data_IF_023565553988
#
_entry.id   IF_023565553988
#
_cell.length_a   1.000
_cell.length_b   1.000
_cell.length_c   1.000
_cell.angle_alpha   90.00
_cell.angle_beta   90.00
_cell.angle_gamma   90.00
#
_symmetry.space_group_name_H-M   'P 1'
#
loop_
_entity.id
_entity.type
_entity.pdbx_description
1 polymer ?
#
# COMPACT_ATOMS: atom_id res chain seq x y z
N UNK A 1 9.55 -31.33 -4.92
CA UNK A 1 9.95 -29.66 -4.33
C UNK A 1 8.61 -29.52 -3.68
N UNK A 2 8.75 -29.54 -2.57
CA UNK A 2 8.21 -29.07 -1.54
C UNK A 2 8.30 -27.01 -2.02
N UNK A 3 7.62 -26.00 -2.70
CA UNK A 3 8.04 -25.17 -2.59
C UNK A 3 7.24 -24.38 -1.70
N UNK A 4 8.32 -23.18 -0.82
CA UNK A 4 7.52 -23.28 0.69
C UNK A 4 6.67 -22.32 0.56
N UNK A 5 5.85 -22.76 1.63
CA UNK A 5 4.64 -22.23 1.63
C UNK A 5 3.85 -20.67 1.48
N UNK A 6 4.86 -19.63 1.46
CA UNK A 6 4.92 -18.10 1.64
C UNK A 6 5.22 -17.54 0.47
N UNK A 7 5.60 -17.43 -0.54
CA UNK A 7 5.94 -16.76 -1.84
C UNK A 7 4.22 -15.82 -1.99
N UNK A 8 4.06 -15.18 -1.63
CA UNK A 8 3.34 -13.96 -2.11
C UNK A 8 3.68 -13.87 -3.14
N UNK A 9 2.53 -14.30 -4.43
CA UNK A 9 2.84 -13.64 -5.54
C UNK A 9 2.85 -12.33 -5.48
N UNK A 10 3.59 -11.35 -6.88
CA UNK A 10 3.33 -10.13 -6.72
C UNK A 10 2.04 -9.82 -7.35
N UNK A 11 1.15 -10.99 -7.98
CA UNK A 11 -0.55 -10.71 -8.47
C UNK A 11 -1.41 -10.52 -7.18
N UNK A 12 -1.26 -11.68 -6.38
CA UNK A 12 -1.66 -11.78 -5.12
C UNK A 12 -1.68 -10.20 -3.87
N UNK A 13 -0.14 -9.87 -4.53
CA UNK A 13 -0.06 -8.49 -3.56
C UNK A 13 -1.20 -7.15 -4.39
N UNK A 14 -0.72 -7.19 -5.06
CA UNK A 14 -1.24 -6.27 -6.08
C UNK A 14 -2.84 -6.36 -6.45
N UNK A 15 -3.53 -7.26 -5.81
CA UNK A 15 -4.53 -7.66 -5.71
C UNK A 15 -5.20 -7.12 -4.58
N UNK A 16 -4.33 -6.88 -3.13
CA UNK A 16 -5.17 -7.29 -2.31
C UNK A 16 -4.63 -5.55 -2.04
N UNK A 17 -4.02 -5.23 -2.41
CA UNK A 17 -3.46 -3.29 -2.74
C UNK A 17 -4.61 -3.27 -3.04
N UNK A 18 -4.73 -3.04 -4.32
CA UNK A 18 -5.81 -2.44 -5.22
C UNK A 18 -7.64 -2.66 -4.57
N UNK A 19 -7.98 -3.56 -4.40
CA UNK A 19 -8.83 -3.98 -3.29
C UNK A 19 -8.95 -2.80 -1.82
N UNK A 20 -7.57 -3.06 -1.37
CA UNK A 20 -8.10 -1.90 0.11
C UNK A 20 -7.74 -0.59 -0.79
N UNK A 21 -7.50 -0.18 -1.80
CA UNK A 21 -7.35 1.68 -2.11
C UNK A 21 -8.55 1.53 -2.53
N UNK A 22 -9.35 0.64 -3.00
CA UNK A 22 -11.09 0.77 -3.82
C UNK A 22 -11.60 0.93 -2.74
N UNK A 23 -11.88 0.11 -1.56
CA UNK A 23 -12.32 0.32 -0.75
C UNK A 23 -12.25 1.70 0.26
N UNK A 24 -10.75 2.03 0.47
CA UNK A 24 -10.29 3.10 1.18
C UNK A 24 -11.20 4.61 0.28
N UNK A 25 -11.07 4.66 -1.04
CA UNK A 25 -11.67 5.78 -1.53
C UNK A 25 -13.32 5.50 -2.03
N UNK A 26 -14.00 4.68 -1.65
CA UNK A 26 -15.56 4.02 -1.77
C UNK A 26 -15.82 4.90 -0.41
N UNK A 27 -15.56 4.82 0.55
CA UNK A 27 -15.42 4.92 2.19
C UNK A 27 -15.25 6.70 2.36
N UNK A 28 -13.39 7.48 1.96
CA UNK A 28 -13.65 8.20 2.45
C UNK A 28 -12.64 8.89 1.47
N UNK A 29 -13.04 9.67 0.08
CA UNK A 29 -12.20 9.97 -1.15
C UNK A 29 -10.49 10.73 -0.78
N UNK A 30 -11.35 11.71 0.27
CA UNK A 30 -10.44 13.25 0.72
C UNK A 30 -8.63 12.32 1.16
N UNK A 31 -9.56 11.49 2.39
CA UNK A 31 -8.17 10.72 3.02
C UNK A 31 -7.85 9.23 2.61
N UNK A 32 -8.37 9.18 2.05
CA UNK A 32 -7.88 7.96 0.68
C UNK A 32 -6.80 8.24 -0.20
N UNK A 33 -6.98 9.78 -1.18
CA UNK A 33 -5.95 10.05 -1.84
C UNK A 33 -4.70 10.85 -0.96
N UNK A 34 -4.86 11.16 0.21
CA UNK A 34 -3.82 11.54 1.06
C UNK A 34 -2.95 10.14 1.40
N UNK A 35 -3.58 9.18 1.96
CA UNK A 35 -3.02 7.50 2.80
C UNK A 35 -2.37 7.14 1.33
N UNK A 36 -3.01 7.12 0.24
CA UNK A 36 -3.01 6.40 -1.05
C UNK A 36 -1.74 6.87 -1.44
N UNK A 37 -1.15 8.54 -1.60
CA UNK A 37 -0.58 9.57 -1.97
C UNK A 37 -0.58 9.37 -3.98
N UNK A 38 -1.88 9.22 -4.32
CA UNK A 38 -2.49 10.03 -5.46
C UNK A 38 -3.48 10.90 -5.68
N UNK A 39 -3.37 11.06 -7.04
CA UNK A 39 -4.49 12.50 -7.45
C UNK A 39 -6.02 11.75 -7.88
N UNK A 40 -7.01 12.56 -7.33
CA UNK A 40 -7.94 12.42 -7.70
C UNK A 40 -8.17 12.03 -9.20
N UNK A 41 -7.56 12.13 -10.40
CA UNK A 41 -7.70 11.05 -11.47
C UNK A 41 -7.46 9.98 -10.89
N UNK A 42 -6.84 9.74 -10.71
CA UNK A 42 -6.20 7.72 -10.14
C UNK A 42 -7.32 7.28 -9.14
N UNK A 43 -7.47 7.89 -7.86
CA UNK A 43 -8.36 7.66 -7.47
C UNK A 43 -9.83 7.47 -7.47
N UNK A 44 -10.42 8.57 -8.77
CA UNK A 44 -11.33 8.27 -9.28
C UNK A 44 -11.62 6.81 -10.77
N UNK A 45 -10.33 6.57 -11.01
CA UNK A 45 -10.29 5.40 -12.16
C UNK A 45 -10.28 3.87 -10.84
N UNK A 46 -9.47 4.29 -9.98
CA UNK A 46 -9.28 3.07 -8.84
C UNK A 46 -10.82 2.73 -8.40
N UNK A 47 -11.60 3.82 -7.96
CA UNK A 47 -12.66 3.75 -7.64
C UNK A 47 -13.68 2.89 -8.28
N UNK A 48 -13.65 3.19 -10.00
CA UNK A 48 -14.39 3.05 -11.07
C UNK A 48 -14.11 1.47 -11.66
N UNK A 49 -12.69 0.62 -11.14
CA UNK A 49 -12.55 -0.74 -11.60
C UNK A 49 -13.41 -1.85 -11.23
N UNK A 50 -14.04 -2.27 -11.95
CA UNK A 50 -14.93 -3.82 -11.79
C UNK A 50 -13.68 -4.93 -11.48
N UNK A 51 -14.84 -5.71 -10.55
CA UNK A 51 -13.65 -6.54 -10.03
C UNK A 51 -13.07 -7.69 -10.84
N UNK A 52 -13.58 -7.70 -11.98
CA UNK A 52 -12.55 -8.16 -13.43
C UNK A 52 -11.25 -7.20 -13.83
N UNK A 53 -11.12 -6.13 -13.71
CA UNK A 53 -10.51 -5.14 -14.22
C UNK A 53 -9.62 -5.07 -12.96
N UNK A 54 -9.78 -5.52 -11.97
CA UNK A 54 -8.83 -5.36 -10.52
C UNK A 54 -7.97 -6.76 -10.54
N UNK A 55 -8.52 -7.36 -10.99
CA UNK A 55 -7.53 -8.73 -11.33
C UNK A 55 -7.09 -8.91 -12.39
N UNK A 56 -7.50 -8.13 -13.72
CA UNK A 56 -6.65 -7.93 -15.16
C UNK A 56 -5.08 -7.08 -14.27
N UNK A 57 -5.58 -6.25 -13.70
CA UNK A 57 -4.21 -5.07 -13.51
C UNK A 57 -3.94 -5.96 -12.20
N UNK A 58 -4.13 -6.48 -11.35
CA UNK A 58 -3.44 -7.19 -10.40
C UNK A 58 -2.25 -8.28 -11.38
N UNK A 59 -2.91 -9.40 -12.24
CA UNK A 59 -1.75 -10.49 -12.97
C UNK A 59 -0.19 -9.09 -13.61
N UNK A 60 0.03 -8.15 -13.97
CA UNK A 60 0.87 -7.51 -13.93
C UNK A 60 2.02 -8.13 -12.74
N UNK A 61 3.53 -8.19 -13.54
CA UNK A 61 4.79 -8.60 -12.90
C UNK A 61 5.37 -7.34 -12.21
N UNK A 62 5.14 -5.73 -12.26
CA UNK A 62 5.22 -4.76 -11.60
C UNK A 62 4.53 -4.94 -10.54
N UNK A 63 4.97 -3.96 -9.59
CA UNK A 63 4.00 -3.71 -7.91
C UNK A 63 3.39 -2.57 -8.20
N UNK A 64 1.76 -2.64 -8.22
CA UNK A 64 1.24 -1.45 -8.38
C UNK A 64 1.61 -0.74 -7.45
N UNK A 65 2.03 -0.56 -6.05
CA UNK A 65 2.21 0.38 -5.16
C UNK A 65 3.69 0.69 -4.99
N UNK A 66 4.13 1.91 -4.62
CA UNK A 66 5.07 2.49 -4.16
C UNK A 66 5.77 2.47 -2.37
N UNK A 67 7.11 2.08 -2.23
CA UNK A 67 7.45 2.62 -0.88
C UNK A 67 7.28 3.80 -0.23
N UNK A 68 6.68 4.37 0.46
CA UNK A 68 6.80 5.77 0.99
C UNK A 68 7.72 6.33 1.63
N UNK A 69 8.47 5.32 2.11
CA UNK A 69 9.73 5.72 3.40
C UNK A 69 10.86 6.07 1.97
N UNK A 70 10.76 6.96 1.87
CA UNK A 70 12.30 8.19 0.88
C UNK A 70 12.94 7.98 1.93
N UNK A 71 12.61 8.84 3.13
CA UNK A 71 13.11 9.82 4.02
C UNK A 71 13.65 8.45 5.22
N UNK A 72 15.19 8.29 5.23
CA UNK A 72 16.19 7.44 5.93
C UNK A 72 15.93 7.91 7.43
N UNK A 73 15.72 9.20 7.95
CA UNK A 73 15.64 9.05 9.14
C UNK A 73 14.18 9.44 9.68
N UNK A 74 13.38 9.10 9.34
CA UNK A 74 11.81 8.33 9.55
C UNK A 74 12.56 6.91 10.04
N UNK A 75 12.65 6.49 8.94
CA UNK A 75 12.64 4.81 9.11
C UNK A 75 13.44 4.29 9.91
N UNK A 76 14.53 5.27 10.35
CA UNK A 76 15.73 5.02 11.54
C UNK A 76 14.78 5.50 12.76
N UNK A 77 14.06 6.33 12.50
CA UNK A 77 13.83 6.55 13.89
C UNK A 77 12.23 5.40 14.46
N UNK A 78 11.81 4.83 13.34
CA UNK A 78 10.51 4.35 13.66
C UNK A 78 11.09 2.55 13.83
N UNK A 79 12.35 2.24 13.49
CA UNK A 79 13.21 0.89 13.52
C UNK A 79 13.44 1.23 14.54
N UNK A 80 14.02 1.92 15.51
CA UNK A 80 15.09 1.58 16.33
C UNK A 80 14.36 2.18 17.57
N UNK A 81 13.23 2.61 17.66
CA UNK A 81 12.33 3.03 18.82
C UNK A 81 13.06 4.77 19.12
N UNK A 82 12.00 5.60 19.68
CA UNK A 82 12.88 6.79 19.56
C UNK A 82 13.63 6.41 21.19
N UNK A 83 14.94 6.75 21.30
CA UNK A 83 15.55 6.96 22.58
C UNK A 83 14.76 7.28 23.79
N UNK A 84 14.32 6.02 24.13
CA UNK A 84 13.65 6.55 25.58
C UNK A 84 14.19 7.84 26.23
N UNK A 85 13.64 8.93 26.46
CA UNK A 85 13.90 10.24 27.14
C UNK A 85 13.86 9.57 28.71
N UNK A 86 15.15 8.86 29.12
CA UNK A 86 15.45 8.55 30.78
C UNK A 86 15.25 9.94 31.35
N UNK A 87 13.86 10.20 31.57
CA UNK A 87 13.67 11.32 32.93
C UNK A 87 14.61 10.75 33.65
N UNK A 88 15.53 10.77 34.17
CA UNK A 88 16.71 10.46 35.50
C UNK A 88 16.11 11.69 36.14
N UNK A 89 14.75 11.47 37.08
CA UNK A 89 14.89 12.39 38.39
C UNK A 89 15.80 11.99 39.21
#
# INVERSE_FOLDING_TARGET
MEVDDRVISISDFNLSYLLLAQRMILEHDAEAMFRLGVSQEVAEIIGGLSPTQLVKLARTNILLCAFRFDNHSLLSTLANGSPQHDLQQ
#
